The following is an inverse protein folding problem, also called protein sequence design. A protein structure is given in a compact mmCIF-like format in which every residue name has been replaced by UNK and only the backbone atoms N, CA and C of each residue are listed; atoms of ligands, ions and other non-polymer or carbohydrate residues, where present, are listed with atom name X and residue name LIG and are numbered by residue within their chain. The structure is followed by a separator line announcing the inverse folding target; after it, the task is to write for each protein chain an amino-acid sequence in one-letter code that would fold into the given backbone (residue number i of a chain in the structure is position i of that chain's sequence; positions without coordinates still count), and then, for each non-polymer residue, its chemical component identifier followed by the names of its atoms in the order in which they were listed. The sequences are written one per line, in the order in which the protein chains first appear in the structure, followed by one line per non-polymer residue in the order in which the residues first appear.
data_IF_243151806216
#
_entry.id   IF_243151806216
#
_cell.length_a   1.000
_cell.length_b   1.000
_cell.length_c   1.000
_cell.angle_alpha   90.00
_cell.angle_beta   90.00
_cell.angle_gamma   90.00
#
_symmetry.space_group_name_H-M   'P 1'
#
loop_
_entity.id
_entity.type
_entity.pdbx_description
1 polymer ?
#
# COMPACT_ATOMS: atom_id res chain seq x y z
N UNK A 1 -24.82 -2.97 -1.29
CA UNK A 1 -23.76 -3.30 0.44
C UNK A 1 -22.63 -2.40 -0.55
N UNK A 2 -22.15 -1.12 0.47
CA UNK A 2 -20.61 -1.17 -0.03
C UNK A 2 -19.58 -1.82 0.06
N UNK A 3 -18.65 -1.52 -0.24
CA UNK A 3 -17.08 -1.70 -0.25
C UNK A 3 -16.73 -1.69 1.04
N UNK A 4 -16.91 -0.44 2.06
CA UNK A 4 -16.36 -0.42 3.32
C UNK A 4 -17.69 -1.02 4.21
N UNK A 5 -18.67 -1.98 3.73
CA UNK A 5 -19.60 -2.57 4.89
C UNK A 5 -19.23 -3.97 5.06
N UNK A 6 -19.75 -4.53 6.05
CA UNK A 6 -19.33 -5.63 6.25
C UNK A 6 -18.01 -5.70 6.66
N UNK A 7 -17.58 -6.90 5.69
CA UNK A 7 -15.88 -7.61 5.84
C UNK A 7 -14.65 -6.71 4.77
N UNK A 8 -15.66 -5.58 4.63
CA UNK A 8 -15.07 -4.65 4.19
C UNK A 8 -14.21 -3.29 4.81
N UNK A 9 -15.09 -3.82 5.81
CA UNK A 9 -14.97 -2.73 7.02
C UNK A 9 -14.00 -2.56 7.69
N UNK A 10 -13.26 -3.96 8.32
CA UNK A 10 -11.99 -3.99 8.89
C UNK A 10 -10.88 -4.00 7.83
N UNK A 11 -11.50 -4.09 6.52
CA UNK A 11 -9.88 -4.10 5.55
C UNK A 11 -9.93 -2.90 5.29
N UNK A 12 -11.26 -1.71 5.16
CA UNK A 12 -10.89 -0.39 4.57
C UNK A 12 -10.13 0.13 6.33
N UNK A 13 -10.61 -0.40 7.08
CA UNK A 13 -9.58 0.67 8.16
C UNK A 13 -8.77 0.26 8.69
N UNK A 14 -8.15 -1.13 7.79
CA UNK A 14 -6.21 -1.36 7.67
C UNK A 14 -6.09 -0.62 6.33
N UNK A 15 -6.33 -0.45 5.63
CA UNK A 15 -6.25 0.29 4.54
C UNK A 15 -5.79 1.97 4.89
N UNK A 16 -6.54 2.63 5.72
CA UNK A 16 -6.80 3.66 6.33
C UNK A 16 -5.51 3.93 6.78
N UNK A 17 -5.35 3.20 8.15
CA UNK A 17 -3.83 3.35 9.23
C UNK A 17 -2.72 3.21 8.52
N UNK A 18 -3.13 2.13 7.34
CA UNK A 18 -1.70 2.01 6.04
C UNK A 18 -1.67 3.35 5.63
N UNK A 19 -2.54 3.98 4.70
CA UNK A 19 -2.84 5.33 4.19
C UNK A 19 -1.79 6.70 4.91
N UNK A 20 -2.35 6.46 6.32
CA UNK A 20 -2.06 7.58 7.13
C UNK A 20 -0.38 7.02 7.61
N UNK A 21 0.10 5.97 8.07
CA UNK A 21 1.34 5.36 8.33
C UNK A 21 2.48 6.08 6.86
N UNK A 22 1.86 4.98 5.88
CA UNK A 22 2.77 5.71 5.04
C UNK A 22 2.90 7.11 4.21
N UNK A 23 2.02 7.86 4.13
CA UNK A 23 1.73 9.47 4.42
C UNK A 23 2.74 10.23 5.24
N UNK A 24 2.63 9.83 6.39
CA UNK A 24 3.56 10.46 7.24
C UNK A 24 5.03 10.12 7.34
N UNK A 25 5.24 8.99 6.90
CA UNK A 25 6.38 8.15 6.76
C UNK A 25 7.40 8.99 5.36
N UNK A 26 6.42 8.89 4.08
CA UNK A 26 6.92 9.72 3.02
C UNK A 26 7.11 10.73 3.27
N UNK A 27 6.51 11.57 3.91
CA UNK A 27 6.32 13.22 4.32
C UNK A 27 8.12 13.67 5.12
N UNK A 28 8.02 12.82 6.00
CA UNK A 28 9.30 12.83 7.00
C UNK A 28 10.62 12.62 5.40
N UNK A 29 10.65 11.58 4.62
CA UNK A 29 11.42 11.18 4.22
C UNK A 29 11.98 12.54 3.20
N UNK A 30 10.49 12.61 2.56
CA UNK A 30 10.85 14.14 1.69
C UNK A 30 11.29 15.05 2.14
N UNK A 31 10.88 15.49 3.17
CA UNK A 31 11.19 16.68 3.97
C UNK A 31 12.71 16.59 4.78
N UNK A 32 13.00 15.65 4.96
CA UNK A 32 14.57 15.80 5.23
C UNK A 32 15.62 15.54 4.99
N UNK A 33 15.87 14.55 4.12
CA UNK A 33 16.76 14.36 2.82
C UNK A 33 16.53 13.54 1.69
N UNK A 34 15.89 13.75 1.07
CA UNK A 34 15.84 12.77 -0.16
C UNK A 34 17.09 12.08 -0.91
N UNK A 35 18.26 13.18 -1.29
CA UNK A 35 18.84 13.35 -1.87
C UNK A 35 19.94 11.56 -1.31
N UNK A 36 19.46 11.52 0.08
CA UNK A 36 20.24 10.43 0.70
C UNK A 36 19.98 8.67 0.14
N UNK A 37 18.44 8.37 -0.27
CA UNK A 37 17.82 8.00 -0.56
C UNK A 37 16.85 8.09 -1.62
N UNK A 38 17.29 8.36 -2.96
CA UNK A 38 15.74 9.47 -3.61
C UNK A 38 15.15 8.07 -4.53
N UNK A 39 15.06 6.83 -4.65
CA UNK A 39 14.24 5.37 -5.33
C UNK A 39 13.87 5.17 -3.95
N UNK A 40 14.19 4.97 -3.06
CA UNK A 40 13.25 4.33 -2.05
C UNK A 40 12.18 5.60 -1.50
N UNK A 41 12.80 6.80 -1.07
CA UNK A 41 12.04 7.90 -0.83
C UNK A 41 10.74 8.43 -1.75
N UNK A 42 11.20 7.83 -3.14
CA UNK A 42 10.16 8.40 -4.23
C UNK A 42 9.22 7.14 -4.34
N UNK A 43 9.57 6.02 -3.98
CA UNK A 43 8.86 4.77 -3.58
C UNK A 43 7.77 4.79 -2.32
N UNK A 44 8.49 5.52 -1.55
CA UNK A 44 7.24 5.77 -0.21
C UNK A 44 6.66 6.62 -0.27
N UNK A 45 6.78 7.89 -1.32
CA UNK A 45 5.60 8.66 -1.77
C UNK A 45 4.68 8.21 -2.93
N UNK A 46 5.50 7.48 -3.55
CA UNK A 46 4.41 6.37 -4.35
C UNK A 46 3.13 5.63 -3.74
N UNK A 47 4.06 4.74 -2.59
CA UNK A 47 3.06 3.75 -1.99
C UNK A 47 1.72 4.77 -0.86
N UNK A 48 2.13 5.74 -0.49
CA UNK A 48 1.16 6.31 0.38
C UNK A 48 0.11 6.91 -0.27
N UNK A 49 0.32 7.04 -1.93
CA UNK A 49 -0.33 7.61 -2.67
C UNK A 49 -1.43 6.02 -3.03
N UNK A 50 -1.00 5.39 -3.07
CA UNK A 50 -1.81 4.00 -3.46
C UNK A 50 -2.81 3.61 -2.57
N UNK A 51 -2.17 3.90 -0.81
CA UNK A 51 -2.68 3.67 0.05
C UNK A 51 -3.62 4.28 0.37
N UNK A 52 -3.91 5.81 -0.05
CA UNK A 52 -4.74 6.63 -0.14
C UNK A 52 -5.90 6.52 -0.98
N UNK A 53 -5.23 6.58 -2.09
CA UNK A 53 -6.69 5.84 -3.52
C UNK A 53 -7.46 4.62 -3.28
N UNK A 54 -6.60 3.41 -2.43
CA UNK A 54 -7.48 2.35 -2.44
C UNK A 54 -8.34 2.83 -0.89
N UNK A 55 -7.99 3.23 -0.23
CA UNK A 55 -8.75 3.73 1.03
C UNK A 55 -9.73 4.75 0.58
N UNK A 56 -10.09 5.79 -0.06
CA UNK A 56 -11.10 6.63 -0.59
C UNK A 56 -11.94 6.18 -1.77
N UNK A 57 -11.17 4.87 -2.13
CA UNK A 57 -12.04 4.16 -3.17
C UNK A 57 -12.80 2.97 -2.79
N UNK A 58 -11.98 2.70 -1.46
CA UNK A 58 -13.23 2.06 -0.58
C UNK A 58 -14.66 2.37 0.11
N UNK A 59 -13.93 3.34 0.40
CA UNK A 59 -14.91 4.13 1.29
C UNK A 59 -16.19 4.64 0.25
N UNK A 60 -15.70 4.99 -1.15
CA UNK A 60 -16.25 5.74 -1.67
C UNK A 60 -17.25 4.35 -2.43
N UNK A 61 -16.86 3.22 -2.33
CA UNK A 61 -17.51 1.86 -3.27
C UNK A 61 -16.83 1.98 -4.90
N UNK A 62 -15.64 3.04 -5.16
CA UNK A 62 -15.45 3.45 -6.29
C UNK A 62 -14.67 1.65 -6.51
N UNK A 63 -15.21 0.63 -7.20
CA UNK A 63 -15.07 -0.70 -7.02
C UNK A 63 -13.52 -0.58 -8.74
N UNK A 64 -13.72 -0.01 -9.57
CA UNK A 64 -13.00 0.05 -10.53
C UNK A 64 -11.54 0.55 -10.19
N UNK A 65 -11.89 1.73 -9.47
CA UNK A 65 -10.36 2.57 -8.88
C UNK A 65 -10.19 2.00 -7.82
N UNK A 66 -10.85 1.35 -6.79
CA UNK A 66 -10.26 -0.04 -5.44
C UNK A 66 -9.43 -1.23 -6.27
N UNK A 67 -9.61 -1.57 -7.35
CA UNK A 67 -8.82 -2.61 -8.10
C UNK A 67 -7.51 -2.45 -8.66
N UNK A 68 -7.64 -1.02 -9.15
CA UNK A 68 -7.10 -0.73 -9.88
C UNK A 68 -5.77 -0.99 -8.84
N UNK A 69 -6.02 0.17 -7.44
CA UNK A 69 -5.35 0.66 -6.52
C UNK A 69 -4.49 -0.81 -5.87
N UNK A 70 -5.61 -1.44 -5.45
CA UNK A 70 -4.81 -2.98 -4.62
C UNK A 70 -3.88 -3.75 -5.66
N UNK A 71 -4.04 -3.78 -6.97
CA UNK A 71 -3.20 -4.57 -8.11
C UNK A 71 -2.10 -3.96 -8.43
N UNK A 72 -1.77 -2.76 -7.79
CA UNK A 72 -0.73 -1.80 -7.95
C UNK A 72 -0.43 -1.80 -7.05
N UNK A 73 -0.78 -1.70 -5.72
CA UNK A 73 -0.19 -2.29 -4.18
C UNK A 73 0.31 -3.85 -4.34
N UNK A 74 -0.16 -4.59 -4.89
CA UNK A 74 -0.17 -6.40 -4.95
C UNK A 74 1.31 -6.41 -5.91
N UNK A 75 1.35 -5.70 -6.84
CA UNK A 75 2.54 -5.30 -7.91
C UNK A 75 3.94 -4.56 -7.22
N UNK A 76 3.27 -3.66 -6.97
CA UNK A 76 4.44 -2.90 -5.92
C UNK A 76 4.77 -3.29 -4.77
N UNK A 77 4.64 -4.34 -3.96
CA UNK A 77 5.16 -5.06 -2.89
C UNK A 77 6.25 -6.06 -3.46
N UNK A 78 5.10 -6.77 -4.36
CA UNK A 78 6.73 -8.06 -4.82
C UNK A 78 7.75 -7.38 -5.38
N UNK A 79 7.71 -6.54 -6.38
CA UNK A 79 8.94 -5.35 -6.97
C UNK A 79 9.68 -5.03 -6.13
N UNK A 80 9.23 -4.19 -5.18
CA UNK A 80 9.95 -3.71 -3.79
C UNK A 80 10.39 -4.23 -3.12
N UNK A 81 9.72 -5.41 -2.33
CA UNK A 81 10.34 -6.40 -1.65
C UNK A 81 11.60 -7.14 -2.35
N UNK A 82 11.70 -7.68 -3.83
CA UNK A 82 12.49 -8.61 -4.57
C UNK A 82 13.72 -7.19 -4.41
N UNK A 83 13.39 -5.90 -5.01
CA UNK A 83 14.60 -5.07 -5.28
C UNK A 83 15.03 -4.60 -3.76
N UNK A 84 14.50 -4.40 -3.03
CA UNK A 84 15.31 -4.51 -1.84
C UNK A 84 16.36 -5.20 -1.04
N UNK A 85 16.09 -6.85 -1.27
CA UNK A 85 17.02 -7.25 -1.22
C UNK A 85 18.07 -7.74 -2.32
N UNK A 86 17.71 -7.22 -3.55
CA UNK A 86 18.54 -7.58 -4.76
C UNK A 86 19.59 -6.61 -4.98
N UNK A 87 18.72 -5.22 -4.63
CA UNK A 87 19.84 -3.93 -4.61
C UNK A 87 19.67 -2.82 -2.95
N UNK A 88 20.42 -3.35 -2.41
CA UNK A 88 20.69 -2.69 -0.72
C UNK A 88 21.05 -1.26 -0.97
N UNK A 89 21.92 -1.00 -1.97
CA UNK A 89 22.42 -0.06 -2.49
C UNK A 89 21.01 1.14 -2.53
N UNK A 90 20.08 0.89 -2.85
CA UNK A 90 18.83 1.90 -3.48
C UNK A 90 18.04 1.62 -2.45
N UNK A 91 18.22 0.90 -1.28
CA UNK A 91 17.19 1.11 -0.50
C UNK A 91 17.59 1.21 0.95
N UNK A 92 18.15 1.83 1.39
CA UNK A 92 19.25 2.04 2.66
C UNK A 92 18.40 2.57 3.88
N UNK A 93 17.36 3.09 3.36
CA UNK A 93 16.20 3.03 4.24
C UNK A 93 15.00 2.37 3.66
N UNK A 94 13.97 1.36 4.91
CA UNK A 94 13.23 1.08 4.20
C UNK A 94 12.00 2.01 4.12
N UNK A 95 11.13 1.29 2.97
CA UNK A 95 9.52 1.98 2.53
C UNK A 95 8.32 0.95 3.27
N UNK A 96 7.31 0.92 3.09
CA UNK A 96 6.55 0.17 3.49
C UNK A 96 6.53 -1.18 2.86
N UNK A 97 6.97 -1.21 1.44
CA UNK A 97 6.82 -2.32 0.87
C UNK A 97 8.44 -2.99 1.12
N UNK A 98 9.32 -2.45 1.23
CA UNK A 98 10.96 -3.08 1.32
C UNK A 98 10.33 -4.77 2.35
N UNK A 99 11.41 -5.45 2.16
CA UNK A 99 11.29 -6.81 2.54
C UNK A 99 9.65 -7.41 2.34
N UNK A 100 9.09 -7.13 1.20
CA UNK A 100 7.52 -8.14 0.78
C UNK A 100 6.79 -7.11 2.10
N UNK A 101 7.02 -5.71 3.18
CA UNK A 101 6.15 -5.56 3.99
C UNK A 101 6.72 -5.91 5.71
N UNK A 102 7.64 -6.67 5.39
CA UNK A 102 8.63 -7.59 6.66
C UNK A 102 8.64 -6.13 7.85
N UNK A 103 8.66 -5.02 7.62
CA UNK A 103 8.98 -4.02 8.95
C UNK A 103 7.12 -3.71 9.32
N UNK A 104 6.27 -4.66 8.62
CA UNK A 104 4.87 -4.10 9.13
C UNK A 104 4.38 -5.03 9.21
N UNK A 105 4.69 -6.10 9.49
CA UNK A 105 4.25 -8.07 9.79
C UNK A 105 3.63 -8.68 8.27
N UNK A 106 4.52 -8.49 7.52
CA UNK A 106 4.30 -8.99 6.38
C UNK A 106 2.47 -7.87 5.95
N UNK A 107 2.14 -7.54 6.43
CA UNK A 107 0.41 -6.99 6.32
C UNK A 107 0.56 -6.10 4.89
N UNK A 108 1.11 -5.74 4.24
CA UNK A 108 1.18 -4.88 2.98
C UNK A 108 0.83 -6.28 1.97
N UNK A 109 1.98 -7.40 2.32
CA UNK A 109 1.82 -8.63 1.19
C UNK A 109 0.67 -9.23 1.66
N UNK A 110 -0.09 -9.44 2.56
CA UNK A 110 -1.53 -10.27 2.83
C UNK A 110 -2.68 -9.46 2.40
N UNK A 111 -2.19 -7.84 2.71
CA UNK A 111 -3.77 -7.23 2.40
C UNK A 111 -3.97 -6.57 0.66
N UNK A 112 -3.43 -6.41 -0.18
CA UNK A 112 -3.82 -6.51 -1.47
C UNK A 112 -4.39 -8.15 -1.60
N UNK A 113 -3.88 -9.26 -1.03
CA UNK A 113 -4.70 -10.76 -1.26
C UNK A 113 -6.36 -10.63 -0.99
N UNK A 114 -6.20 -10.24 0.66
CA UNK A 114 -7.36 -9.70 1.14
C UNK A 114 -8.34 -8.71 0.45
N UNK A 115 -7.47 -7.48 0.24
CA UNK A 115 -8.63 -6.96 -0.89
C UNK A 115 -8.78 -7.26 -2.00
N UNK A 116 -8.14 -8.01 -2.93
CA UNK A 116 -8.60 -8.72 -4.25
C UNK A 116 -9.91 -9.68 -4.19
N UNK A 117 -9.89 -10.20 -2.87
CA UNK A 117 -10.87 -11.50 -2.59
C UNK A 117 -12.00 -11.15 -2.24
N UNK A 118 -11.71 -9.79 -1.40
CA UNK A 118 -13.47 -8.84 -1.15
C UNK A 118 -13.82 -8.18 -1.87
N UNK A 119 -12.83 -7.69 -3.35
CA UNK A 119 -13.83 -6.98 -4.23
C UNK A 119 -14.31 -8.30 -5.13
N UNK A 120 -13.79 -9.25 -5.16
CA UNK A 120 -14.17 -10.45 -6.00
C UNK A 120 -15.38 -10.84 -5.02
N UNK A 121 -15.75 -10.88 -4.65
CA UNK A 121 -16.91 -11.78 -3.86
C UNK A 121 -18.16 -10.77 -3.54
N UNK A 122 -17.43 -9.07 -3.04
CA UNK A 122 -18.54 -8.22 -3.02
C UNK A 122 -19.25 -7.87 -4.39
N UNK A 123 -18.92 -8.24 -5.80
CA UNK A 123 -19.51 -8.52 -6.88
C UNK A 123 -21.05 -8.85 -7.42
N UNK A 124 -21.28 -9.76 -6.50
CA UNK A 124 -21.61 -11.48 -6.40
C UNK A 124 -23.00 -10.52 -5.67
N UNK A 125 -23.10 -9.69 -4.47
CA UNK A 125 -24.05 -9.42 -3.76
C UNK A 125 -24.37 -7.85 -4.09
#
# INVERSE_FOLDING_TARGET
MGLSSGPGRPLTAVYAVFAVAASARAGVQLATDLAAAPVAYLLSAFAAVVYVVATVALLRSWRRTATVAVLVELVGVLVVGTLSYADRAAFPDQTVWSGYGSGYGYVPLVLPALGLLWLRRSRVG
#
